data_IF_612292042467
#
_entry.id   IF_612292042467
#
_cell.length_a   1.000
_cell.length_b   1.000
_cell.length_c   1.000
_cell.angle_alpha   90.00
_cell.angle_beta   90.00
_cell.angle_gamma   90.00
#
_symmetry.space_group_name_H-M   'P 1'
#
loop_
_entity.id
_entity.type
_entity.pdbx_description
1 polymer ?
#
# COMPACT_ATOMS: atom_id res chain seq x y z
N UNK A 1 6.08 -2.72 9.79
CA UNK A 1 5.28 -1.62 9.71
C UNK A 1 4.48 -2.00 8.70
N UNK A 2 2.92 -1.38 7.97
CA UNK A 2 2.14 -1.54 7.04
C UNK A 2 1.65 -0.47 6.52
N UNK A 3 1.02 -0.40 5.59
CA UNK A 3 0.72 1.11 4.86
C UNK A 3 -0.55 0.21 3.70
N UNK A 4 -1.97 0.86 3.17
CA UNK A 4 -2.77 0.01 2.60
C UNK A 4 -3.24 0.90 1.32
N UNK A 5 -3.56 0.54 -0.07
CA UNK A 5 -3.43 1.35 -1.03
C UNK A 5 -4.79 0.75 -1.62
N UNK A 6 -5.64 1.31 -1.56
CA UNK A 6 -7.02 0.69 -1.82
C UNK A 6 -7.76 1.40 -3.87
N UNK A 7 -8.30 0.17 -4.18
CA UNK A 7 -8.54 0.52 -5.67
C UNK A 7 -9.91 0.24 -5.73
N UNK A 8 -11.17 0.88 -6.97
CA UNK A 8 -11.89 0.18 -7.72
C UNK A 8 -11.55 -0.32 -8.91
N UNK A 9 -12.40 -1.22 -9.40
CA UNK A 9 -11.58 -1.70 -10.93
C UNK A 9 -11.56 -1.18 -12.26
N UNK A 10 -11.05 -1.76 -12.98
CA UNK A 10 -10.39 -3.68 -13.35
C UNK A 10 -9.12 -3.01 -14.00
N UNK A 11 -7.93 -3.83 -14.10
CA UNK A 11 -6.86 -4.28 -15.19
C UNK A 11 -5.90 -3.89 -15.56
N UNK A 12 -4.93 -4.72 -15.47
CA UNK A 12 -4.08 -5.28 -15.94
C UNK A 12 -2.31 -4.61 -16.58
N UNK A 13 -1.53 -5.78 -16.12
CA UNK A 13 -0.10 -5.35 -15.52
C UNK A 13 0.78 -5.25 -16.58
N UNK A 14 2.05 -4.47 -17.08
CA UNK A 14 3.37 -5.21 -17.89
C UNK A 14 4.31 -4.14 -17.37
N UNK A 15 5.33 -4.30 -16.33
CA UNK A 15 5.38 -4.77 -15.17
C UNK A 15 4.15 -5.75 -14.48
N UNK A 16 4.43 -7.36 -14.55
CA UNK A 16 3.00 -8.00 -14.16
C UNK A 16 1.79 -8.44 -15.24
N UNK A 17 2.29 -8.75 -16.28
CA UNK A 17 1.48 -9.29 -17.47
C UNK A 17 -0.26 -9.67 -17.65
N UNK A 18 -0.91 -8.74 -18.06
CA UNK A 18 -2.41 -8.56 -17.91
C UNK A 18 -2.96 -9.97 -18.36
N UNK A 19 -3.84 -10.41 -17.02
CA UNK A 19 -5.48 -10.86 -17.21
C UNK A 19 -5.83 -10.72 -15.85
N UNK A 20 -7.10 -10.47 -15.83
CA UNK A 20 -8.67 -10.28 -15.06
C UNK A 20 -8.53 -11.54 -13.88
N UNK A 21 -8.42 -10.84 -12.36
CA UNK A 21 -9.39 -11.29 -11.86
C UNK A 21 -9.89 -10.45 -10.42
N UNK A 22 -10.94 -10.72 -9.62
CA UNK A 22 -11.65 -9.70 -9.03
C UNK A 22 -11.73 -9.56 -7.70
N UNK A 23 -10.35 -10.61 -7.13
CA UNK A 23 -10.03 -10.76 -5.35
C UNK A 23 -8.73 -10.60 -5.49
N UNK A 24 -7.69 -9.48 -5.22
CA UNK A 24 -6.75 -9.21 -4.97
C UNK A 24 -6.72 -8.70 -3.20
N UNK A 25 -5.48 -9.18 -2.17
CA UNK A 25 -4.64 -8.28 -1.56
C UNK A 25 -3.18 -8.72 -1.44
N UNK A 26 -2.91 -7.99 -2.45
CA UNK A 26 -1.31 -8.70 -2.28
C UNK A 26 -0.93 -7.79 -1.24
N UNK A 27 0.82 -8.60 -0.54
CA UNK A 27 1.38 -7.77 0.76
C UNK A 27 2.76 -7.64 -0.10
N UNK A 28 3.35 -6.59 -0.09
CA UNK A 28 4.28 -6.18 -0.76
C UNK A 28 5.66 -5.81 0.63
N UNK A 29 6.91 -5.98 0.71
CA UNK A 29 7.74 -5.93 1.84
C UNK A 29 9.10 -5.09 1.44
N UNK A 30 9.37 -4.10 2.25
CA UNK A 30 10.18 -3.12 1.66
C UNK A 30 11.27 -3.73 2.71
N UNK A 31 12.65 -4.03 2.25
CA UNK A 31 14.00 -3.77 3.24
C UNK A 31 14.68 -2.87 3.09
N UNK A 32 15.55 -2.20 4.42
CA UNK A 32 16.54 -1.65 4.36
C UNK A 32 17.27 -1.26 3.28
N UNK A 33 17.66 -2.51 2.99
CA UNK A 33 18.37 -3.28 2.05
C UNK A 33 18.26 -2.07 -0.25
N UNK A 34 17.63 -2.05 0.13
CA UNK A 34 16.38 -1.18 -1.05
C UNK A 34 16.02 -1.89 -1.86
N UNK A 35 15.51 -3.31 -1.44
CA UNK A 35 14.34 -4.19 -2.75
C UNK A 35 13.15 -3.83 -2.13
N UNK A 36 12.38 -4.18 -3.28
CA UNK A 36 11.21 -4.69 -2.75
C UNK A 36 10.67 -6.07 -2.69
N UNK A 37 10.42 -6.66 -1.93
CA UNK A 37 10.33 -8.04 -2.01
C UNK A 37 8.62 -8.05 -2.09
N UNK A 38 8.53 -9.04 -3.10
CA UNK A 38 6.70 -9.27 -3.56
C UNK A 38 6.34 -10.88 -2.39
N UNK A 39 5.13 -10.57 -1.71
CA UNK A 39 5.24 -11.37 -0.76
C UNK A 39 3.80 -12.24 -1.36
N UNK A 40 2.77 -12.22 -1.67
CA UNK A 40 1.34 -12.55 -2.02
C UNK A 40 0.92 -12.30 -3.10
N UNK A 41 1.87 -10.88 -3.59
CA UNK A 41 1.60 -10.86 -5.11
C UNK A 41 0.46 -10.05 -5.70
N UNK A 42 0.18 -9.46 -7.08
CA UNK A 42 -0.67 -9.25 -7.72
C UNK A 42 -2.12 -10.14 -7.60
N UNK A 43 -1.92 -11.06 -8.14
CA UNK A 43 -2.71 -11.72 -8.03
C UNK A 43 -3.38 -13.24 -6.79
N UNK A 44 -3.39 -12.71 -5.24
CA UNK A 44 -3.87 -13.28 -4.17
C UNK A 44 -4.88 -12.56 -3.79
N UNK A 45 -5.62 -13.65 -3.00
CA UNK A 45 -6.65 -13.41 -1.88
C UNK A 45 -6.00 -13.00 -0.89
N UNK A 46 -5.84 -11.93 -0.35
CA UNK A 46 -5.06 -12.00 1.47
C UNK A 46 -5.87 -12.29 2.75
N UNK A 47 -5.43 -12.43 3.94
CA UNK A 47 -5.82 -12.41 5.06
C UNK A 47 -5.53 -11.35 5.84
N UNK A 48 -5.09 -10.02 5.41
CA UNK A 48 -4.02 -9.08 5.80
C UNK A 48 -5.11 -8.05 6.74
N UNK A 49 -6.41 -7.40 6.64
CA UNK A 49 -6.86 -6.99 7.27
C UNK A 49 -8.32 -7.57 6.94
N UNK A 50 -8.96 -8.33 8.32
CA UNK A 50 -10.46 -8.83 8.24
C UNK A 50 -11.42 -7.98 7.66
N UNK A 51 -12.16 -8.45 6.93
CA UNK A 51 -12.98 -8.05 6.37
C UNK A 51 -13.36 -6.51 5.00
N UNK A 52 -11.60 -6.75 4.55
CA UNK A 52 -11.09 -4.95 3.93
C UNK A 52 -10.38 -5.88 2.82
N UNK A 53 -10.57 -7.33 2.36
CA UNK A 53 -9.52 -7.70 1.87
C UNK A 53 -10.44 -8.43 0.83
N UNK A 54 -10.54 -7.69 -0.14
CA UNK A 54 -11.21 -7.60 -1.76
C UNK A 54 -10.64 -6.70 -2.68
N UNK A 55 -9.82 -5.83 -2.11
CA UNK A 55 -9.79 -4.56 -3.94
C UNK A 55 -8.56 -3.72 -3.09
N UNK A 56 -7.69 -4.33 -2.61
CA UNK A 56 -6.55 -3.22 -1.69
C UNK A 56 -4.85 -3.97 -1.71
N UNK A 57 -3.94 -3.65 -2.03
CA UNK A 57 -2.23 -3.49 -1.99
C UNK A 57 -1.98 -3.44 -0.61
N UNK A 58 -1.33 -4.44 0.37
CA UNK A 58 -0.61 -3.87 1.43
C UNK A 58 1.06 -3.66 1.16
N UNK A 59 1.70 -2.76 1.73
CA UNK A 59 2.87 -2.38 1.41
C UNK A 59 3.85 -2.65 2.87
N UNK A 60 4.41 -2.94 3.33
CA UNK A 60 5.21 -3.12 4.69
C UNK A 60 6.71 -2.82 4.83
N UNK A 61 7.43 -1.88 5.51
CA UNK A 61 8.16 -1.48 5.55
C UNK A 61 8.74 -2.72 7.01
N UNK A 62 9.91 -3.12 7.08
CA UNK A 62 10.41 -4.01 7.61
C UNK A 62 11.03 -3.21 8.57
N UNK A 63 11.01 -3.28 9.71
CA UNK A 63 10.94 -2.47 10.96
C UNK A 63 10.46 -1.72 12.06
N UNK A 64 10.91 -0.81 12.48
CA UNK A 64 9.89 0.28 13.73
C UNK A 64 9.83 1.49 13.36
N UNK A 65 9.26 2.26 12.72
CA UNK A 65 9.06 3.51 12.58
C UNK A 65 8.39 4.53 13.42
N UNK A 66 7.97 4.15 14.48
CA UNK A 66 7.24 5.30 15.47
C UNK A 66 8.01 6.52 15.76
N UNK A 67 9.67 6.23 15.78
CA UNK A 67 9.89 7.73 16.37
C UNK A 67 11.31 7.94 15.48
N UNK A 68 11.38 7.19 14.06
CA UNK A 68 12.36 7.84 13.03
C UNK A 68 11.86 7.26 11.86
N UNK A 69 12.47 7.28 10.76
CA UNK A 69 11.95 6.78 9.43
C UNK A 69 12.67 5.85 8.75
N UNK A 70 12.12 4.85 7.73
CA UNK A 70 12.81 4.33 6.97
C UNK A 70 13.95 5.50 6.24
N UNK A 71 14.79 4.66 5.23
CA UNK A 71 15.62 5.75 4.46
C UNK A 71 15.18 6.22 3.69
N UNK A 72 15.57 7.22 2.95
CA UNK A 72 14.71 8.37 2.26
C UNK A 72 14.97 7.00 0.40
N UNK A 73 15.75 6.24 0.12
CA UNK A 73 15.76 5.34 -0.53
C UNK A 73 14.52 4.26 -0.75
N UNK A 74 14.37 3.68 0.83
CA UNK A 74 12.84 3.26 0.88
C UNK A 74 11.63 3.53 0.92
N UNK A 75 11.51 5.09 1.42
CA UNK A 75 10.49 6.02 0.77
C UNK A 75 9.84 6.07 -0.53
N UNK A 76 11.29 6.36 -1.34
CA UNK A 76 11.02 6.41 -3.04
C UNK A 76 10.46 5.30 -3.99
N UNK A 77 11.09 4.58 -3.15
CA UNK A 77 10.52 2.72 -3.70
C UNK A 77 9.30 2.41 -3.85
N UNK A 78 8.83 3.07 -2.52
CA UNK A 78 7.36 3.17 -2.50
C UNK A 78 6.59 3.72 -2.97
N UNK A 79 6.91 5.03 -3.08
CA UNK A 79 5.86 6.67 -3.17
C UNK A 79 6.28 6.70 -4.66
N UNK A 80 7.29 6.64 -5.45
CA UNK A 80 7.27 6.82 -6.61
C UNK A 80 7.92 6.14 -7.72
N UNK A 81 7.78 4.65 -7.16
CA UNK A 81 8.42 3.89 -8.02
C UNK A 81 7.22 2.49 -8.04
N UNK A 82 7.16 1.74 -7.03
CA UNK A 82 5.62 1.10 -6.72
C UNK A 82 4.51 1.08 -7.10
N UNK A 83 4.22 2.54 -6.86
CA UNK A 83 2.57 3.12 -7.01
C UNK A 83 2.70 3.37 -8.51
N UNK A 84 3.90 3.81 -9.01
CA UNK A 84 3.75 4.46 -10.71
C UNK A 84 3.73 3.01 -11.49
N UNK A 85 4.70 1.69 -11.22
CA UNK A 85 4.41 0.75 -11.64
C UNK A 85 3.54 0.13 -11.73
N UNK A 86 2.09 -0.02 -10.41
CA UNK A 86 1.29 -0.63 -10.36
C UNK A 86 0.05 0.26 -11.08
N UNK A 87 -0.07 1.86 -11.20
CA UNK A 87 -0.62 2.28 -12.35
C UNK A 87 -0.44 1.97 -13.62
N UNK A 88 0.78 2.55 -14.18
CA UNK A 88 1.18 2.33 -15.24
C UNK A 88 0.30 0.73 -16.11
N UNK A 89 0.43 -0.26 -15.29
CA UNK A 89 0.16 -1.47 -15.27
C UNK A 89 -1.33 -1.78 -14.72
N UNK A 90 -1.99 -0.75 -14.93
CA UNK A 90 -3.43 -0.78 -14.74
C UNK A 90 -4.32 -1.71 -13.02
N UNK A 91 -2.89 -2.27 -12.31
CA UNK A 91 -3.63 -3.00 -10.90
C UNK A 91 -3.28 -2.16 -9.79
N UNK A 92 -3.23 -0.97 -9.83
CA UNK A 92 -3.68 0.79 -9.53
C UNK A 92 -4.37 1.39 -9.84
N UNK A 93 -5.57 1.89 -10.08
CA UNK A 93 -6.29 3.03 -10.68
C UNK A 93 -5.27 4.25 -10.22
N UNK A 94 -5.31 5.16 -11.06
CA UNK A 94 -4.37 6.00 -11.38
C UNK A 94 -5.10 7.64 -10.03
N UNK A 95 -6.29 6.93 -9.57
CA UNK A 95 -7.03 7.81 -8.93
C UNK A 95 -6.81 6.93 -7.36
N UNK A 96 -5.94 6.11 -7.13
CA UNK A 96 -5.78 5.25 -6.27
C UNK A 96 -6.32 6.15 -4.54
N UNK A 97 -6.90 5.62 -3.49
CA UNK A 97 -6.33 5.71 -2.35
C UNK A 97 -5.37 5.49 -1.41
N UNK A 98 -4.35 6.29 -0.94
CA UNK A 98 -3.71 5.91 0.14
C UNK A 98 -3.77 5.90 1.30
N UNK A 99 -3.81 4.81 2.55
CA UNK A 99 -4.10 4.86 4.10
C UNK A 99 -3.12 4.39 4.54
N UNK A 100 -2.83 4.85 5.99
CA UNK A 100 -2.01 4.07 6.70
C UNK A 100 -2.73 3.04 7.50
N UNK A 101 -2.44 1.53 7.75
CA UNK A 101 -2.63 0.81 8.57
C UNK A 101 -4.20 1.09 9.69
N UNK A 102 -3.45 2.01 10.52
CA UNK A 102 -4.47 3.00 11.32
C UNK A 102 -5.54 3.11 11.43
N UNK A 103 -6.11 3.94 10.24
CA UNK A 103 -7.13 4.22 9.64
C UNK A 103 -7.66 3.31 9.07
N UNK A 104 -7.83 2.20 8.81
CA UNK A 104 -8.78 1.00 8.91
C UNK A 104 -9.05 0.22 9.89
N UNK A 105 -7.98 -0.42 10.79
CA UNK A 105 -8.74 -1.28 12.04
C UNK A 105 -7.88 -0.07 13.20
N UNK A 106 -8.10 -0.81 14.18
CA UNK A 106 -7.74 -0.23 15.40
C UNK A 106 -5.90 -1.17 15.82
N UNK A 107 -4.60 -0.06 15.42
CA UNK A 107 -3.63 -0.40 15.58
C UNK A 107 -2.46 1.13 15.56
N UNK A 108 -1.47 0.88 16.08
CA UNK A 108 -0.47 1.67 16.06
C UNK A 108 0.55 2.17 14.96
N UNK A 109 0.11 0.73 14.23
CA UNK A 109 0.65 0.79 12.45
C UNK A 109 -0.22 1.47 11.24
N UNK A 110 0.88 2.36 10.78
CA UNK A 110 2.73 2.03 10.71
C UNK A 110 3.02 2.31 12.03
N UNK A 111 2.96 3.66 12.49
CA UNK A 111 3.77 4.09 13.34
C UNK A 111 3.88 5.80 13.62
N UNK A 112 4.22 6.62 14.31
CA UNK A 112 3.78 8.14 14.04
C UNK A 112 4.98 8.93 13.51
N UNK A 113 6.30 8.38 13.37
CA UNK A 113 6.93 8.97 12.23
C UNK A 113 6.52 8.88 10.86
N UNK A 114 6.29 7.24 10.50
CA UNK A 114 5.83 7.32 9.26
C UNK A 114 4.80 7.42 8.86
N UNK A 115 3.88 7.50 9.98
CA UNK A 115 2.30 7.77 9.73
C UNK A 115 2.51 9.57 9.27
N UNK A 116 2.98 10.14 10.20
CA UNK A 116 3.17 11.39 9.67
C UNK A 116 3.81 11.82 8.10
N UNK A 117 4.97 11.27 7.93
CA UNK A 117 5.19 11.34 6.36
C UNK A 117 4.83 10.88 5.62
N UNK A 118 3.68 9.98 5.62
CA UNK A 118 2.96 9.63 4.49
C UNK A 118 1.22 10.24 4.48
N UNK A 119 1.23 11.04 5.67
CA UNK A 119 0.06 12.46 5.42
C UNK A 119 0.47 13.23 4.10
N UNK A 120 2.00 13.38 3.72
CA UNK A 120 1.89 14.33 3.19
C UNK A 120 2.53 13.64 1.43
N UNK A 121 1.94 12.82 1.54
CA UNK A 121 2.16 11.80 0.28
C UNK A 121 0.85 12.45 -0.88
N UNK A 122 1.03 12.53 -1.95
CA UNK A 122 -0.21 12.21 -2.74
C UNK A 122 -1.01 11.19 -2.80
N UNK A 123 -2.01 11.48 -2.94
CA UNK A 123 -3.39 10.03 -2.76
C UNK A 123 -3.72 9.84 -1.36
N UNK A 124 -3.21 10.53 -0.19
CA UNK A 124 -3.17 10.60 1.34
C UNK A 124 -4.91 10.70 1.64
N UNK A 125 -5.61 9.94 1.67
CA UNK A 125 -6.79 9.49 2.03
C UNK A 125 -7.27 10.24 3.52
N UNK A 126 -7.56 11.14 3.83
CA UNK A 126 -8.50 11.51 5.15
C UNK A 126 -9.48 10.69 5.29
N UNK A 127 -9.68 10.00 6.46
CA UNK A 127 -11.13 9.68 6.44
C UNK A 127 -11.43 10.42 7.52
N UNK A 128 -12.50 11.91 6.83
CA UNK A 128 -13.61 12.54 7.65
C UNK A 128 -13.98 11.36 8.83
N UNK A 129 -14.50 11.99 10.00
CA UNK A 129 -15.32 11.39 10.62
C UNK A 129 -16.72 11.86 10.57
N UNK A 130 -17.00 13.35 9.93
CA UNK A 130 -18.36 13.76 9.70
C UNK A 130 -18.93 13.19 9.05
N UNK A 131 -18.83 12.13 8.83
CA UNK A 131 -20.12 11.26 7.65
C UNK A 131 -20.29 9.70 8.17
N UNK A 132 -21.38 10.04 9.14
CA UNK A 132 -21.28 8.81 9.40
C UNK A 132 -23.62 8.66 9.32
#
# INVERSE_FOLDING_TARGET
MRIKLREKQRSEQKCVTKQTTPHNDGVFVVGSDGYIYEGRGWHHLGTHTRGQNCYSYGVAFIGNYSSSLPSRHALDLVHQHLAKCAVDGGCLQANFTLHGHRQLVDTSCPGDALYSEIRGWEHFGVRDCSVL
#
